data_IF_345396223186
#
_entry.id   IF_345396223186
#
_cell.length_a   1.000
_cell.length_b   1.000
_cell.length_c   1.000
_cell.angle_alpha   90.00
_cell.angle_beta   90.00
_cell.angle_gamma   90.00
#
_symmetry.space_group_name_H-M   'P 1'
#
loop_
_entity.id
_entity.type
_entity.pdbx_description
1 polymer ?
#
# COMPACT_ATOMS: atom_id res chain seq x y z
N UNK A 1 6.54 -12.06 0.59
CA UNK A 1 6.79 -10.80 -0.35
C UNK A 1 8.14 -10.47 -0.08
N UNK A 2 9.38 -10.18 -0.43
CA UNK A 2 10.61 -9.97 -0.48
C UNK A 2 11.10 -8.41 -0.22
N UNK A 3 11.55 -8.23 0.42
CA UNK A 3 11.64 -6.12 0.98
C UNK A 3 11.82 -5.48 -0.05
N UNK A 4 12.87 -6.65 -1.24
CA UNK A 4 13.00 -6.03 -2.71
C UNK A 4 12.12 -6.03 -3.25
N UNK A 5 11.14 -6.74 -3.76
CA UNK A 5 9.94 -6.74 -4.29
C UNK A 5 8.82 -6.49 -3.65
N UNK A 6 7.88 -5.23 -5.18
CA UNK A 6 8.09 -5.13 -6.33
C UNK A 6 10.25 -4.38 -6.44
N UNK A 7 10.77 -4.09 -7.81
CA UNK A 7 11.67 -4.01 -7.59
C UNK A 7 11.69 -2.54 -7.62
N UNK A 8 12.59 -1.31 -7.24
CA UNK A 8 12.43 0.15 -7.04
C UNK A 8 12.35 0.96 -8.12
N UNK A 9 13.22 0.41 -9.19
CA UNK A 9 13.11 1.01 -10.15
C UNK A 9 11.55 0.80 -10.87
N UNK A 10 11.03 -0.37 -10.68
CA UNK A 10 9.55 0.06 -11.40
C UNK A 10 8.26 0.65 -10.48
N UNK A 11 8.85 0.80 -9.13
CA UNK A 11 8.05 1.45 -8.26
C UNK A 11 7.92 2.94 -8.99
N UNK A 12 9.68 3.52 -8.91
CA UNK A 12 9.58 4.85 -9.03
C UNK A 12 9.61 5.35 -10.41
N UNK A 13 9.31 4.58 -11.85
CA UNK A 13 8.62 4.59 -13.10
C UNK A 13 6.95 5.10 -13.01
N UNK A 14 6.45 4.99 -11.40
CA UNK A 14 5.11 5.24 -11.38
C UNK A 14 4.77 6.24 -10.59
N UNK A 15 5.71 7.00 -10.41
CA UNK A 15 6.05 7.89 -9.43
C UNK A 15 7.14 9.31 -9.96
N UNK A 16 7.08 9.72 -11.65
CA UNK A 16 7.88 10.63 -12.21
C UNK A 16 9.60 10.71 -11.38
N UNK A 17 9.69 9.09 -11.08
CA UNK A 17 11.47 9.08 -10.74
C UNK A 17 11.26 10.07 -9.17
N UNK A 18 10.26 10.41 -8.90
CA UNK A 18 10.33 11.10 -7.38
C UNK A 18 10.36 9.85 -5.68
N UNK A 19 11.18 9.85 -5.38
CA UNK A 19 11.06 8.74 -4.16
C UNK A 19 9.97 9.46 -3.04
N UNK A 20 10.10 10.89 -2.74
CA UNK A 20 9.07 11.34 -2.26
C UNK A 20 7.92 11.37 -2.58
N UNK A 21 7.35 11.25 -3.54
CA UNK A 21 5.82 11.16 -4.17
C UNK A 21 5.88 9.03 -4.08
N UNK A 22 6.58 8.84 -4.43
CA UNK A 22 6.65 7.22 -4.08
C UNK A 22 6.28 6.78 -2.68
N UNK A 23 7.29 7.75 -1.64
CA UNK A 23 6.81 7.21 0.04
C UNK A 23 5.41 7.83 0.41
N UNK A 24 5.04 9.11 -0.53
CA UNK A 24 4.04 9.71 0.04
C UNK A 24 2.48 8.82 -0.39
N UNK A 25 2.59 8.60 -1.42
CA UNK A 25 1.65 7.67 -2.08
C UNK A 25 1.30 6.14 -1.64
N UNK A 26 2.52 5.18 -1.75
CA UNK A 26 2.10 4.29 -0.71
C UNK A 26 2.12 4.46 0.93
N UNK A 27 2.97 5.42 1.55
CA UNK A 27 2.45 5.50 2.84
C UNK A 27 0.93 5.82 2.78
N UNK A 28 0.53 6.38 2.00
CA UNK A 28 -1.61 7.18 2.13
C UNK A 28 -2.03 5.79 1.99
N UNK A 29 -1.51 4.77 0.69
CA UNK A 29 -2.69 3.84 0.59
C UNK A 29 -1.93 3.08 1.43
N UNK A 30 -0.98 2.22 1.93
CA UNK A 30 -0.94 1.96 3.03
C UNK A 30 -1.51 1.65 4.45
N UNK A 31 -1.89 2.95 4.60
CA UNK A 31 -3.36 3.67 6.07
C UNK A 31 -4.11 3.46 5.40
N UNK A 32 -4.62 3.32 4.13
CA UNK A 32 -6.27 3.04 3.67
C UNK A 32 -6.44 1.15 3.64
N UNK A 33 -5.79 0.71 3.30
CA UNK A 33 -5.48 -0.82 3.00
C UNK A 33 -5.43 -0.96 4.98
N UNK A 34 -5.01 -0.56 5.91
CA UNK A 34 -4.50 -1.13 6.96
C UNK A 34 -6.00 -0.79 7.79
N UNK A 35 -6.75 0.38 7.36
CA UNK A 35 -7.97 1.05 7.96
C UNK A 35 -8.71 -0.35 7.56
N UNK A 36 -8.99 -0.70 6.19
CA UNK A 36 -9.96 -1.72 5.66
C UNK A 36 -9.67 -3.06 6.26
N UNK A 37 -8.62 -3.46 6.67
CA UNK A 37 -7.97 -4.78 7.11
C UNK A 37 -8.50 -4.78 8.67
N UNK A 38 -8.90 -3.11 9.46
CA UNK A 38 -8.82 -3.60 10.39
C UNK A 38 -10.28 -3.57 10.87
N UNK A 39 -11.14 -2.78 10.66
CA UNK A 39 -12.78 -2.92 9.75
C UNK A 39 -13.09 -4.30 9.93
N UNK A 40 -12.66 -4.80 8.96
CA UNK A 40 -13.10 -6.25 8.18
C UNK A 40 -12.45 -7.41 9.84
N UNK A 41 -11.38 -7.44 10.32
CA UNK A 41 -11.23 -7.85 12.02
C UNK A 41 -12.03 -7.37 12.90
N UNK A 42 -12.61 -6.90 13.02
CA UNK A 42 -13.01 -6.24 13.64
C UNK A 42 -14.66 -7.07 13.38
N UNK A 43 -15.30 -6.85 12.38
CA UNK A 43 -15.87 -7.81 11.72
C UNK A 43 -16.00 -8.88 12.28
N UNK A 44 -15.27 -9.26 11.83
CA UNK A 44 -14.16 -11.02 12.05
C UNK A 44 -14.03 -11.38 13.30
N UNK A 45 -14.00 -10.99 14.34
CA UNK A 45 -13.79 -11.19 15.69
C UNK A 45 -14.99 -11.40 16.10
N UNK A 46 -16.47 -11.14 15.85
CA UNK A 46 -17.90 -11.26 16.08
C UNK A 46 -18.46 -12.90 15.64
N UNK A 47 -17.34 -13.12 14.69
CA UNK A 47 -17.55 -13.83 13.69
C UNK A 47 -16.66 -15.47 13.84
N UNK A 48 -15.88 -15.41 13.99
CA UNK A 48 -14.51 -16.48 14.00
C UNK A 48 -13.63 -16.90 15.17
N UNK A 49 -12.84 -17.86 14.74
CA UNK A 49 -12.56 -18.32 16.31
C UNK A 49 -10.54 -17.70 16.16
N UNK A 50 -10.04 -17.74 16.92
CA UNK A 50 -8.58 -17.05 17.23
C UNK A 50 -7.75 -17.22 16.13
N UNK A 51 -7.90 -19.05 15.86
CA UNK A 51 -7.27 -19.38 14.55
C UNK A 51 -6.62 -18.74 13.45
N UNK A 52 -8.36 -18.45 12.94
CA UNK A 52 -8.01 -17.42 11.41
C UNK A 52 -8.08 -16.52 11.52
N UNK A 53 -7.77 -15.46 12.59
CA UNK A 53 -7.71 -14.09 12.94
C UNK A 53 -6.07 -14.01 12.45
N UNK A 54 -5.59 -15.05 13.56
CA UNK A 54 -3.76 -15.38 13.11
C UNK A 54 -3.13 -15.42 11.56
N UNK A 55 -3.91 -16.11 10.74
CA UNK A 55 -3.98 -16.67 9.53
C UNK A 55 -4.09 -15.13 8.43
N UNK A 56 -4.55 -14.60 9.05
CA UNK A 56 -5.05 -13.25 7.97
C UNK A 56 -4.25 -12.42 8.13
N UNK A 57 -2.77 -12.31 9.19
CA UNK A 57 -2.35 -11.07 9.64
C UNK A 57 -0.88 -11.24 8.99
N UNK A 58 -0.52 -12.25 7.56
CA UNK A 58 0.64 -11.95 7.42
C UNK A 58 1.18 -11.25 6.67
N UNK A 59 0.12 -10.29 5.42
CA UNK A 59 0.44 -9.37 4.64
C UNK A 59 0.59 -8.20 5.14
N UNK A 60 1.94 -7.26 5.16
CA UNK A 60 1.84 -6.00 5.66
C UNK A 60 1.19 -5.31 4.68
N UNK A 61 0.81 -3.93 4.91
CA UNK A 61 -0.52 -3.24 4.18
C UNK A 61 0.39 -2.30 3.11
N UNK A 62 2.07 -2.29 3.35
CA UNK A 62 2.51 -1.35 2.75
C UNK A 62 3.45 -2.37 1.62
N UNK A 63 3.66 -3.20 1.55
CA UNK A 63 3.83 -4.54 0.94
C UNK A 63 2.22 -4.45 -0.25
N UNK A 64 1.19 -4.51 0.28
CA UNK A 64 0.10 -4.89 -0.89
C UNK A 64 0.43 -3.34 -1.32
N UNK A 65 0.18 -2.24 -1.19
CA UNK A 65 0.19 -0.82 -1.98
C UNK A 65 1.33 -0.67 -2.68
N UNK A 66 2.82 -1.54 -2.48
CA UNK A 66 3.52 -1.25 -3.85
C UNK A 66 3.35 -2.69 -4.60
N UNK A 67 2.86 -3.37 -4.38
CA UNK A 67 2.23 -4.27 -5.15
C UNK A 67 1.00 -3.40 -6.05
N UNK A 68 0.24 -2.79 -5.83
CA UNK A 68 -1.00 -2.06 -5.80
C UNK A 68 -0.36 -0.95 -6.99
N UNK A 69 0.66 -0.28 -6.72
CA UNK A 69 1.41 0.65 -7.49
C UNK A 69 1.82 -0.01 -8.52
N UNK A 70 2.38 -1.01 -8.41
CA UNK A 70 3.56 -1.78 -9.39
C UNK A 70 2.48 -2.57 -10.79
N UNK A 71 1.22 -2.39 -10.06
CA UNK A 71 -0.31 -3.22 -11.24
C UNK A 71 -1.04 -1.80 -12.17
N UNK A 72 -0.35 -0.54 -11.59
CA UNK A 72 -1.19 0.53 -12.43
C UNK A 72 -2.37 0.28 -11.46
N UNK A 73 -2.81 -0.16 -10.19
CA UNK A 73 -4.34 0.18 -9.71
C UNK A 73 -4.58 1.15 -8.78
N UNK A 74 -3.74 2.15 -8.17
CA UNK A 74 -3.31 3.63 -7.67
C UNK A 74 -2.15 4.54 -8.54
N UNK A 75 -2.84 5.69 -8.49
CA UNK A 75 -1.73 6.94 -8.62
C UNK A 75 -2.18 7.83 -7.99
N UNK A 76 -1.87 8.80 -9.01
CA UNK A 76 -1.69 10.31 -7.85
C UNK A 76 -2.49 11.12 -8.76
N UNK A 77 -3.05 12.31 -8.22
CA UNK A 77 -3.57 13.50 -9.41
C UNK A 77 -2.48 14.36 -9.59
N UNK A 78 -1.53 14.67 -10.64
CA UNK A 78 -0.73 15.65 -11.05
C UNK A 78 -1.09 17.14 -10.51
N UNK A 79 -2.04 17.66 -10.50
CA UNK A 79 -2.52 18.69 -10.25
C UNK A 79 -2.64 19.25 -8.63
N UNK A 80 -2.64 17.63 -7.87
CA UNK A 80 -2.60 17.92 -6.36
C UNK A 80 -1.41 18.21 -5.97
N UNK A 81 -0.40 17.62 -6.42
CA UNK A 81 1.17 17.99 -5.99
C UNK A 81 1.84 18.36 -7.18
N UNK A 82 2.93 19.26 -6.42
CA UNK A 82 3.97 19.97 -7.36
C UNK A 82 5.13 19.34 -7.93
N UNK A 83 4.75 18.32 -8.42
CA UNK A 83 6.01 17.37 -9.09
C UNK A 83 6.90 18.16 -9.73
N UNK A 84 6.98 19.51 -9.90
CA UNK A 84 8.34 20.14 -10.88
C UNK A 84 8.99 20.56 -10.04
N UNK A 85 8.85 21.46 -8.56
CA UNK A 85 9.71 22.06 -7.97
C UNK A 85 9.91 21.26 -6.39
N UNK A 86 10.33 20.15 -6.63
CA UNK A 86 10.69 19.38 -5.76
C UNK A 86 12.33 18.76 -5.51
#
# INVERSE_FOLDING_TARGET
MSIIEPKIDTLLEKTDNDRFLLCSLAAKRAHDINDMMRGQRDRAIQLQTAVEIARAAEKKPLSMAFAEIARDEVSYDPDSIDVKNH
#
